data_IF_906929528467
#
_entry.id   IF_906929528467
#
_cell.length_a   1.000
_cell.length_b   1.000
_cell.length_c   1.000
_cell.angle_alpha   90.00
_cell.angle_beta   90.00
_cell.angle_gamma   90.00
#
_symmetry.space_group_name_H-M   'P 1'
#
loop_
_entity.id
_entity.type
_entity.pdbx_description
1 polymer ?
#
# COMPACT_ATOMS: atom_id res chain seq x y z
N UNK A 1 0.80 8.48 -13.04
CA UNK A 1 -0.08 9.14 -11.84
C UNK A 1 -1.32 8.59 -11.22
N UNK A 2 -1.63 9.05 -10.66
CA UNK A 2 -3.10 8.64 -10.22
C UNK A 2 -4.53 9.51 -10.47
N UNK A 3 -5.44 9.54 -11.11
CA UNK A 3 -6.78 9.93 -11.75
C UNK A 3 -7.62 10.68 -11.19
N UNK A 4 -7.45 11.02 -9.58
CA UNK A 4 -7.69 11.80 -8.94
C UNK A 4 -7.26 12.48 -7.64
N UNK A 5 -7.30 13.15 -6.86
CA UNK A 5 -6.24 13.10 -5.31
C UNK A 5 -5.64 12.69 -4.90
N UNK A 6 -4.55 12.66 -4.78
CA UNK A 6 -3.88 11.89 -3.67
C UNK A 6 -3.90 12.22 -2.00
N UNK A 7 -4.59 11.17 -1.62
CA UNK A 7 -4.98 11.78 0.24
C UNK A 7 -3.44 11.52 0.79
N UNK A 8 -2.43 10.64 0.99
CA UNK A 8 -1.82 10.22 1.05
C UNK A 8 -0.42 10.14 0.58
N UNK A 9 1.20 9.98 0.99
CA UNK A 9 2.19 9.77 0.36
C UNK A 9 2.82 8.99 1.66
N UNK A 10 3.90 7.84 1.15
CA UNK A 10 5.15 7.35 2.38
C UNK A 10 5.93 6.88 1.46
N UNK A 11 7.41 7.25 1.99
CA UNK A 11 8.39 6.05 2.02
C UNK A 11 9.19 5.16 2.61
N UNK A 12 9.30 4.46 2.08
CA UNK A 12 10.10 2.74 2.73
C UNK A 12 11.21 3.47 3.55
N UNK A 13 11.08 2.69 4.88
CA UNK A 13 12.45 3.01 5.87
C UNK A 13 13.75 2.39 4.98
N UNK A 14 13.46 1.80 3.92
CA UNK A 14 14.94 1.27 3.17
C UNK A 14 15.01 2.95 2.51
N UNK A 15 14.50 3.59 1.82
CA UNK A 15 14.50 4.67 1.29
C UNK A 15 14.79 4.17 -0.35
N UNK A 16 13.84 3.16 -1.06
CA UNK A 16 13.45 2.23 -2.37
C UNK A 16 12.17 2.70 -2.62
N UNK A 17 11.42 2.33 -1.87
CA UNK A 17 9.97 2.88 -2.83
C UNK A 17 9.49 3.91 -2.04
N UNK A 18 8.55 4.51 -3.10
CA UNK A 18 7.35 5.47 -3.08
C UNK A 18 6.31 4.76 -2.81
N UNK A 19 5.60 5.16 -2.24
CA UNK A 19 3.66 4.62 -2.22
C UNK A 19 2.92 6.00 -2.48
N UNK A 20 1.83 5.93 -2.90
CA UNK A 20 0.75 7.17 -2.92
C UNK A 20 -0.39 6.25 -2.73
N UNK A 21 -1.43 6.81 -1.49
CA UNK A 21 -2.66 6.63 -1.88
C UNK A 21 -3.87 7.62 -2.36
N UNK A 22 -4.72 7.48 -3.04
CA UNK A 22 -5.39 8.14 -4.07
C UNK A 22 -7.34 7.77 -3.51
N UNK A 23 -8.09 9.19 -4.14
CA UNK A 23 -9.35 8.84 -4.08
C UNK A 23 -10.04 8.34 -5.07
N UNK A 24 -8.48 7.66 -5.91
CA UNK A 24 -8.94 6.87 -7.56
C UNK A 24 -9.19 5.34 -7.11
N UNK A 25 -8.78 5.27 -6.09
CA UNK A 25 -8.80 3.93 -4.57
C UNK A 25 -7.68 2.61 -4.91
N UNK A 26 -6.68 3.56 -5.87
CA UNK A 26 -5.76 2.74 -6.07
C UNK A 26 -4.34 3.41 -4.89
N UNK A 27 -3.50 2.07 -4.60
CA UNK A 27 -2.09 2.35 -4.16
C UNK A 27 -1.26 2.32 -5.47
N UNK A 28 -0.22 3.39 -5.57
CA UNK A 28 0.80 3.62 -6.78
C UNK A 28 2.17 3.24 -6.06
N UNK A 29 3.26 2.03 -6.68
CA UNK A 29 4.29 2.67 -6.07
C UNK A 29 5.48 2.40 -7.02
N UNK A 30 6.30 3.46 -6.73
CA UNK A 30 7.41 3.64 -7.58
C UNK A 30 9.00 3.50 -7.38
N UNK A 31 9.83 3.07 -7.81
CA UNK A 31 10.77 2.99 -7.03
C UNK A 31 11.75 4.32 -7.30
N UNK A 32 12.35 4.96 -5.87
CA UNK A 32 12.86 6.23 -5.84
C UNK A 32 14.13 6.57 -6.55
N UNK A 33 15.35 5.24 -7.01
CA UNK A 33 16.38 5.37 -7.16
C UNK A 33 15.96 5.77 -8.94
N UNK A 34 14.74 5.09 -9.64
CA UNK A 34 14.95 5.26 -11.01
C UNK A 34 13.60 5.93 -11.22
N UNK A 35 12.76 6.48 -10.49
CA UNK A 35 11.63 7.31 -10.77
C UNK A 35 10.79 6.37 -11.36
N UNK A 36 10.97 5.05 -11.63
CA UNK A 36 10.33 4.01 -12.52
C UNK A 36 8.76 3.32 -11.39
N UNK A 37 7.79 3.16 -12.50
CA UNK A 37 6.27 2.90 -11.71
C UNK A 37 7.05 1.27 -11.50
N UNK A 38 6.54 0.57 -9.91
CA UNK A 38 6.82 -0.85 -9.78
C UNK A 38 5.47 -1.55 -9.44
N UNK A 39 4.28 -0.55 -8.85
CA UNK A 39 3.05 -1.26 -8.53
C UNK A 39 1.74 -0.48 -9.17
N UNK A 40 0.75 -1.32 -9.18
CA UNK A 40 -0.48 -1.01 -9.00
C UNK A 40 -1.13 -1.57 -8.16
N UNK A 41 -1.64 -0.99 -6.76
CA UNK A 41 -2.31 -2.15 -5.70
C UNK A 41 -3.71 -2.25 -5.76
N UNK A 42 -4.42 -3.30 -6.17
CA UNK A 42 -5.47 -3.25 -5.78
C UNK A 42 -6.48 -4.08 -4.96
N UNK A 43 -7.16 -3.58 -4.13
CA UNK A 43 -7.95 -4.13 -2.79
C UNK A 43 -8.96 -3.03 -2.02
N UNK A 44 -9.05 -1.80 -2.51
CA UNK A 44 -10.01 -0.40 -1.74
C UNK A 44 -11.23 -0.67 -2.75
N UNK A 45 -12.67 -0.62 -2.35
CA UNK A 45 -13.60 -0.23 -2.86
C UNK A 45 -13.55 1.02 -2.78
N UNK A 46 -12.96 1.89 -2.28
CA UNK A 46 -13.12 3.08 -1.89
C UNK A 46 -12.21 4.31 -1.77
N UNK A 47 -12.15 5.31 -1.24
CA UNK A 47 -11.19 6.60 -1.32
C UNK A 47 -9.90 5.48 -0.39
N UNK A 48 -8.66 5.39 -0.86
CA UNK A 48 -7.47 5.20 0.21
C UNK A 48 -7.68 6.37 1.05
N UNK A 49 -7.18 6.49 2.28
CA UNK A 49 -7.58 7.64 3.52
C UNK A 49 -6.30 7.86 4.04
N UNK A 50 -5.29 6.71 4.25
CA UNK A 50 -3.87 6.73 4.46
C UNK A 50 -3.18 5.34 3.91
N UNK A 51 -1.59 5.67 4.05
CA UNK A 51 -0.73 4.68 3.85
C UNK A 51 0.45 4.65 4.41
N UNK A 52 1.04 3.46 4.78
CA UNK A 52 1.96 3.61 6.24
C UNK A 52 3.12 2.54 5.20
N UNK A 53 4.51 2.20 5.44
CA UNK A 53 5.02 1.17 5.41
C UNK A 53 5.49 0.76 6.67
N UNK A 54 5.72 -0.41 6.74
CA UNK A 54 6.06 -1.21 8.21
C UNK A 54 7.73 -0.32 8.71
N UNK A 55 7.79 -0.61 9.53
CA UNK A 55 9.47 -0.50 9.90
C UNK A 55 9.98 -1.40 10.49
N UNK A 56 9.07 -2.77 10.71
CA UNK A 56 9.10 -4.19 11.20
C UNK A 56 10.01 -5.02 10.26
N UNK A 57 11.04 -5.30 10.49
CA UNK A 57 12.01 -6.51 9.28
C UNK A 57 12.10 -7.36 9.52
N UNK A 58 11.20 -8.53 8.82
CA UNK A 58 11.08 -10.08 9.24
C UNK A 58 11.95 -10.76 7.78
N UNK A 59 13.26 -10.57 7.72
CA UNK A 59 14.04 -11.17 6.66
C UNK A 59 13.90 -10.16 5.73
N UNK A 60 13.29 -11.34 4.06
CA UNK A 60 13.47 -10.21 2.78
C UNK A 60 12.02 -9.72 2.63
N UNK A 61 11.33 -9.79 3.80
CA UNK A 61 9.52 -9.76 3.69
C UNK A 61 9.47 -8.14 4.17
N UNK A 62 8.85 -7.65 3.06
CA UNK A 62 8.50 -5.97 3.98
C UNK A 62 6.67 -5.97 3.86
N UNK A 63 6.55 -4.76 4.71
CA UNK A 63 4.96 -4.77 4.64
C UNK A 63 5.08 -3.12 4.10
N UNK A 64 3.51 -2.78 3.78
CA UNK A 64 2.86 -1.35 3.24
C UNK A 64 1.47 -1.66 3.91
N UNK A 65 0.87 -0.82 4.50
CA UNK A 65 -0.68 -0.82 4.69
C UNK A 65 -1.18 0.58 3.98
N UNK A 66 -2.36 -0.04 4.12
CA UNK A 66 -3.21 1.50 3.63
C UNK A 66 -4.62 0.58 4.52
N UNK A 67 -5.59 2.12 4.44
CA UNK A 67 -6.84 2.11 4.73
C UNK A 67 -7.46 2.60 4.07
N UNK A 68 -8.77 2.54 3.61
CA UNK A 68 -10.29 3.51 2.99
C UNK A 68 -11.26 3.39 3.37
N UNK A 69 -11.63 4.57 2.92
CA UNK A 69 -12.97 4.47 3.07
C UNK A 69 -14.29 3.33 2.83
N UNK A 70 -13.64 2.36 2.21
CA UNK A 70 -14.28 1.38 2.28
C UNK A 70 -14.55 0.43 3.53
N UNK A 71 -13.87 1.12 5.01
CA UNK A 71 -14.24 0.40 6.20
C UNK A 71 -12.62 -0.86 6.40
N UNK A 72 -11.88 -0.71 5.56
CA UNK A 72 -10.99 -1.94 5.37
C UNK A 72 -9.71 -1.27 5.23
N UNK A 73 -8.73 -2.28 6.20
CA UNK A 73 -7.35 -2.19 5.70
C UNK A 73 -6.20 -3.08 4.91
N UNK A 74 -5.72 -3.22 4.17
CA UNK A 74 -5.00 -3.86 3.72
C UNK A 74 -3.87 -3.74 3.64
N UNK A 75 -3.29 -5.10 3.96
CA UNK A 75 -1.60 -5.57 4.33
C UNK A 75 -1.33 -5.83 2.88
N UNK A 76 -0.21 -5.25 2.24
CA UNK A 76 0.66 -5.62 0.58
C UNK A 76 2.15 -6.03 1.01
N UNK A 77 2.45 -7.24 1.24
CA UNK A 77 3.37 -7.83 1.10
C UNK A 77 4.49 -7.41 0.28
N UNK A 78 5.95 -6.78 -0.12
CA UNK A 78 7.09 -6.84 -0.74
C UNK A 78 8.05 -7.76 -0.92
N UNK A 79 8.62 -7.98 -1.29
CA UNK A 79 10.11 -8.49 -1.52
C UNK A 79 11.34 -7.23 -1.82
N UNK A 80 12.31 -7.45 -0.32
CA UNK A 80 12.75 -6.48 -0.31
C UNK A 80 13.85 -6.31 -1.59
N UNK A 81 14.81 -7.37 -2.15
CA UNK A 81 15.49 -7.05 -3.22
C UNK A 81 14.73 -7.12 -4.66
N UNK A 82 13.55 -7.54 -4.81
CA UNK A 82 13.24 -7.89 -6.13
C UNK A 82 12.30 -6.21 -6.09
N UNK A 83 11.96 -5.89 -5.05
CA UNK A 83 10.44 -4.59 -5.01
C UNK A 83 9.27 -5.34 -6.05
N UNK A 84 9.31 -6.77 -5.92
CA UNK A 84 8.07 -7.18 -6.24
C UNK A 84 7.07 -7.19 -5.11
N UNK A 85 5.97 -6.79 -5.40
CA UNK A 85 4.31 -7.15 -3.98
C UNK A 85 3.65 -8.39 -5.16
N UNK A 86 3.57 -8.79 -3.91
CA UNK A 86 2.36 -9.94 -3.96
C UNK A 86 0.63 -9.38 -4.96
N UNK A 87 0.67 -10.44 -5.45
CA UNK A 87 -0.68 -9.84 -6.38
C UNK A 87 -2.25 -9.32 -5.65
N UNK A 88 -1.90 -9.94 -3.96
CA UNK A 88 -3.63 -9.98 -3.46
C UNK A 88 -2.97 -9.43 -1.98
N UNK A 89 -3.70 -8.53 -1.41
CA UNK A 89 -3.29 -7.98 -0.02
C UNK A 89 -4.07 -8.80 0.89
N UNK A 90 -3.52 -8.95 2.43
CA UNK A 90 -4.61 -9.70 3.24
C UNK A 90 -5.50 -8.50 3.55
N UNK A 91 -6.68 -8.65 3.40
CA UNK A 91 -7.70 -7.77 3.70
C UNK A 91 -8.27 -7.80 5.08
N UNK A 92 -8.35 -6.89 5.91
CA UNK A 92 -8.77 -6.91 7.01
C UNK A 92 -10.09 -5.63 7.18
N UNK A 93 -10.99 -6.51 7.74
CA UNK A 93 -12.76 -5.72 7.86
C UNK A 93 -13.14 -6.02 9.49
N UNK A 94 -13.30 -5.05 10.00
CA UNK A 94 -14.26 -4.92 11.44
C UNK A 94 -15.38 -6.00 11.28
N UNK A 95 -15.34 -7.05 11.82
CA UNK A 95 -16.50 -8.42 11.87
C UNK A 95 -17.40 -7.78 13.11
N UNK A 96 -18.60 -6.90 12.54
CA UNK A 96 -19.33 -6.80 13.67
C UNK A 96 -19.43 -8.16 14.38
N UNK A 97 -18.84 -8.42 15.72
CA UNK A 97 -19.14 -9.04 16.37
C UNK A 97 -20.74 -9.31 16.70
N UNK A 98 -21.25 -10.32 16.54
CA UNK A 98 -22.54 -10.96 17.04
C UNK A 98 -22.66 -10.79 18.63
N UNK A 99 -23.79 -9.73 18.67
CA UNK A 99 -23.77 -9.86 20.46
C UNK A 99 -24.63 -11.06 20.90
#
# INVERSE_FOLDING_TARGET
GHSAEISDMAVSYENTLLAAGSCDKFVRVWCLRTCAPVAVLLGHSASITSIQFSPARKGITRYLTSTGADGTICFWQWHLNTMKFKDRPVKFTERSRPG
#
